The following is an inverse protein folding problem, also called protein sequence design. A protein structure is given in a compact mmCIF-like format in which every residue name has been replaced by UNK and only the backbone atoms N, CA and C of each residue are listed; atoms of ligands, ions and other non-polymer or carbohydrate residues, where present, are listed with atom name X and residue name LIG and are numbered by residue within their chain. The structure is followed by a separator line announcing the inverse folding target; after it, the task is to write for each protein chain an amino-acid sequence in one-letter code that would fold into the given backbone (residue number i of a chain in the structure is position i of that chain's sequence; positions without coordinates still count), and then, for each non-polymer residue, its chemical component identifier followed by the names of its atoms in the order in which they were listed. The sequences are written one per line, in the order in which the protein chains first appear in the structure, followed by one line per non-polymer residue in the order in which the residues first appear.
data_IF_513358514367
#
_entry.id   IF_513358514367
#
_cell.length_a   1.000
_cell.length_b   1.000
_cell.length_c   1.000
_cell.angle_alpha   90.00
_cell.angle_beta   90.00
_cell.angle_gamma   90.00
#
_symmetry.space_group_name_H-M   'P 1'
#
loop_
_entity.id
_entity.type
_entity.pdbx_description
1 polymer ?
#
# COMPACT_ATOMS: atom_id res chain seq x y z
N UNK A 1 0.62 10.31 -0.30
CA UNK A 1 0.79 9.97 1.09
C UNK A 1 1.50 8.40 0.76
N UNK A 2 2.85 8.42 1.13
CA UNK A 2 3.82 7.69 1.36
C UNK A 2 4.18 6.98 2.70
N UNK A 3 4.25 5.12 1.88
CA UNK A 3 4.04 4.34 3.61
C UNK A 3 5.11 3.54 3.23
N UNK A 4 5.90 2.96 4.05
CA UNK A 4 7.05 2.12 3.95
C UNK A 4 6.21 0.52 4.23
N UNK A 5 6.38 -0.31 2.85
CA UNK A 5 6.22 -1.79 3.37
C UNK A 5 7.24 -2.27 2.84
N UNK A 6 7.68 -2.88 4.16
CA UNK A 6 8.86 -4.06 4.39
C UNK A 6 8.98 -5.55 3.86
N UNK A 7 7.52 -5.91 4.06
CA UNK A 7 7.48 -6.87 3.39
C UNK A 7 6.79 -7.06 2.17
N UNK A 8 6.89 -6.54 1.48
CA UNK A 8 7.05 -5.87 -0.12
C UNK A 8 7.72 -6.53 -0.43
N UNK A 9 8.13 -7.98 -1.14
CA UNK A 9 9.23 -8.16 -1.97
C UNK A 9 9.01 -8.68 -3.42
N UNK A 10 7.32 -8.68 -3.63
CA UNK A 10 7.44 -9.72 -4.91
C UNK A 10 6.19 -8.53 -5.76
N UNK A 11 6.09 -8.77 -6.78
CA UNK A 11 5.16 -8.29 -7.79
C UNK A 11 3.78 -8.76 -7.33
N UNK A 12 3.56 -10.24 -7.05
CA UNK A 12 1.93 -10.39 -6.64
C UNK A 12 1.60 -9.38 -5.01
N UNK A 13 2.90 -8.75 -4.32
CA UNK A 13 2.37 -8.34 -3.00
C UNK A 13 2.73 -6.87 -3.62
N UNK A 14 2.47 -5.99 -4.83
CA UNK A 14 2.32 -4.90 -5.38
C UNK A 14 0.95 -4.74 -5.78
N UNK A 15 0.44 -5.99 -6.59
CA UNK A 15 -0.82 -6.05 -7.03
C UNK A 15 -1.64 -6.10 -5.94
N UNK A 16 -1.80 -6.90 -5.03
CA UNK A 16 -2.65 -7.26 -4.03
C UNK A 16 -2.73 -5.72 -3.23
N UNK A 17 -1.72 -5.27 -3.16
CA UNK A 17 -1.71 -3.75 -2.45
C UNK A 17 -2.81 -2.70 -3.10
N UNK A 18 -2.34 -2.50 -4.44
CA UNK A 18 -3.17 -1.87 -5.60
C UNK A 18 -4.40 -1.87 -5.45
N UNK A 19 -4.77 -3.22 -5.59
CA UNK A 19 -6.42 -3.80 -5.76
C UNK A 19 -6.75 -3.56 -4.39
N UNK A 20 -6.24 -3.55 -3.23
CA UNK A 20 -7.21 -3.44 -2.34
C UNK A 20 -7.20 -2.07 -2.14
N UNK A 21 -6.14 -0.93 -2.56
CA UNK A 21 -6.69 0.15 -2.16
C UNK A 21 -7.49 1.12 -3.35
N UNK A 22 -7.73 0.42 -4.78
CA UNK A 22 -8.73 0.45 -5.48
C UNK A 22 -10.12 0.46 -5.20
N UNK A 23 -10.11 -0.77 -4.38
CA UNK A 23 -11.38 -1.45 -4.09
C UNK A 23 -11.89 -0.37 -3.00
N UNK A 24 -10.78 0.36 -1.88
CA UNK A 24 -11.18 0.95 -1.14
C UNK A 24 -11.30 2.37 -1.87
N UNK A 25 -11.48 2.95 -3.05
CA UNK A 25 -12.06 3.74 -3.74
C UNK A 25 -10.43 5.04 -3.88
N UNK A 26 -9.24 4.47 -3.59
CA UNK A 26 -8.31 5.29 -3.67
C UNK A 26 -7.35 5.00 -4.81
N UNK A 27 -6.25 5.27 -4.68
CA UNK A 27 -5.11 4.76 -5.69
C UNK A 27 -3.77 4.36 -4.79
N UNK A 28 -3.15 3.68 -5.75
CA UNK A 28 -1.62 2.93 -5.07
C UNK A 28 -0.56 3.18 -5.84
N UNK A 29 0.58 3.79 -6.05
CA UNK A 29 1.62 3.60 -6.75
C UNK A 29 2.68 2.77 -6.09
N UNK A 30 2.89 1.50 -6.18
CA UNK A 30 4.18 0.83 -5.51
C UNK A 30 5.24 0.85 -6.05
N UNK A 31 6.49 1.18 -5.61
CA UNK A 31 7.66 0.55 -5.46
C UNK A 31 8.75 -0.50 -4.85
N UNK A 32 8.97 -1.53 -5.76
CA UNK A 32 9.81 -2.51 -4.98
C UNK A 32 11.16 -2.13 -4.69
N UNK A 33 11.87 -1.32 -5.46
CA UNK A 33 13.10 -0.69 -4.88
C UNK A 33 13.57 -0.27 -3.78
N UNK A 34 12.08 0.96 -3.40
CA UNK A 34 12.00 1.31 -2.11
C UNK A 34 11.24 0.93 -1.09
N UNK A 35 10.30 -0.19 -1.59
CA UNK A 35 9.55 -0.97 -0.86
C UNK A 35 8.28 0.15 -0.15
N UNK A 36 8.21 0.67 -1.27
CA UNK A 36 7.46 2.07 -0.58
C UNK A 36 5.95 1.71 -1.57
N UNK A 37 4.72 2.93 -1.05
CA UNK A 37 3.48 2.62 -1.12
C UNK A 37 3.06 4.11 -1.21
N UNK A 38 2.91 5.01 -2.49
CA UNK A 38 1.86 5.86 -2.20
C UNK A 38 0.69 5.95 -2.84
N UNK A 39 0.00 6.35 -1.60
CA UNK A 39 -2.00 6.07 -1.92
C UNK A 39 -2.02 7.44 -1.85
N UNK A 40 -3.38 7.64 -2.99
CA UNK A 40 -3.92 8.99 -3.10
C UNK A 40 -5.39 8.72 -3.02
N UNK A 41 -6.19 9.63 -2.56
CA UNK A 41 -7.80 9.54 -2.24
C UNK A 41 -8.51 9.23 -1.16
N UNK A 42 -7.45 8.36 -0.23
CA UNK A 42 -7.86 8.20 1.16
C UNK A 42 -6.91 8.85 1.74
N UNK A 43 -7.24 8.48 3.42
CA UNK A 43 -6.73 9.03 4.71
C UNK A 43 -5.60 8.21 4.87
N UNK A 44 -4.73 8.85 5.51
CA UNK A 44 -3.74 7.68 6.19
C UNK A 44 -3.77 7.02 7.20
N UNK A 45 -5.11 6.73 7.96
CA UNK A 45 -5.76 5.92 8.47
C UNK A 45 -6.08 4.61 7.79
N UNK A 46 -6.90 5.17 6.77
CA UNK A 46 -7.51 4.16 6.29
C UNK A 46 -6.59 3.38 5.21
N UNK A 47 -5.36 4.39 4.58
CA UNK A 47 -4.53 3.47 3.79
C UNK A 47 -3.65 2.67 4.60
N UNK A 48 -3.44 3.13 5.77
CA UNK A 48 -2.73 1.95 6.78
C UNK A 48 -3.67 0.72 7.13
N UNK A 49 -4.99 0.92 7.03
CA UNK A 49 -6.00 0.19 7.45
C UNK A 49 -6.04 -1.15 6.25
N UNK A 50 -6.29 -0.28 4.79
CA UNK A 50 -6.10 -1.28 3.78
C UNK A 50 -5.06 -1.91 3.55
N UNK A 51 -4.33 -1.88 3.45
CA UNK A 51 -2.78 -2.66 3.45
C UNK A 51 -2.54 -3.67 4.43
N UNK A 52 -3.14 -3.06 6.10
CA UNK A 52 -2.96 -4.21 6.76
C UNK A 52 -4.17 -5.30 6.47
N UNK A 53 -5.15 -4.89 5.62
CA UNK A 53 -6.05 -6.27 5.26
C UNK A 53 -5.58 -6.96 4.17
N UNK A 54 -4.90 -6.23 3.50
CA UNK A 54 -3.96 -7.16 1.99
C UNK A 54 -3.22 -7.85 2.74
N UNK A 55 -2.63 -7.95 4.15
CA UNK A 55 -1.82 -8.66 4.79
C UNK A 55 -0.39 -8.24 4.92
N UNK A 56 0.00 -6.95 4.96
CA UNK A 56 0.77 -6.30 5.03
C UNK A 56 1.20 -5.17 5.84
N UNK A 57 2.42 -5.34 6.17
CA UNK A 57 2.48 -3.96 7.92
C UNK A 57 3.23 -2.73 6.69
N UNK A 58 2.37 -1.59 6.92
CA UNK A 58 3.02 -0.41 6.62
C UNK A 58 3.21 0.54 7.37
N UNK A 59 4.22 1.26 7.50
CA UNK A 59 4.91 2.47 8.28
C UNK A 59 4.69 4.02 7.69
N UNK A 60 4.90 4.65 7.99
CA UNK A 60 4.82 5.56 7.37
C UNK A 60 6.37 6.49 7.13
N UNK A 61 6.43 7.13 6.02
CA UNK A 61 8.08 7.19 5.26
C UNK A 61 7.71 8.49 4.78
#
# INVERSE_FOLDING_TARGET
MKFRVEDMSCGHCTAAIEKAVAEAGGKAVTDLTDRSVTVEGLDPNRAAEVIREAGYTSQPA
#
